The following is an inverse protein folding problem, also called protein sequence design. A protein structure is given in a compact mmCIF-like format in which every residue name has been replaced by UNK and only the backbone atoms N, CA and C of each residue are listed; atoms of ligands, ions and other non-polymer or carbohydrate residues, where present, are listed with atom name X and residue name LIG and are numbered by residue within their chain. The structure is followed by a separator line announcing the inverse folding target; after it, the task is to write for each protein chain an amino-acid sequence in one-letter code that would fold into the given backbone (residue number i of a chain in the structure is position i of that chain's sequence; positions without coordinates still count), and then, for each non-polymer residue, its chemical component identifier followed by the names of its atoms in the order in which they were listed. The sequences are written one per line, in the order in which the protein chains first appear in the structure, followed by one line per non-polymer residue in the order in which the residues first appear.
data_IF_633832386801
#
_entry.id   IF_633832386801
#
_cell.length_a   1.000
_cell.length_b   1.000
_cell.length_c   1.000
_cell.angle_alpha   90.00
_cell.angle_beta   90.00
_cell.angle_gamma   90.00
#
_symmetry.space_group_name_H-M   'P 1'
#
loop_
_entity.id
_entity.type
_entity.pdbx_description
1 polymer ?
#
# COMPACT_ATOMS: atom_id res chain seq x y z
N UNK A 1 -2.94 -20.65 -1.54
CA UNK A 1 -3.16 -20.33 -0.13
C UNK A 1 -2.22 -18.62 0.20
N UNK A 2 -1.11 -18.74 0.07
CA UNK A 2 -0.57 -17.56 0.53
C UNK A 2 -0.26 -16.37 0.03
N UNK A 3 -0.65 -16.02 -0.80
CA UNK A 3 -0.88 -15.17 -1.94
C UNK A 3 -2.82 -14.16 -1.44
N UNK A 4 -3.64 -15.49 -1.44
CA UNK A 4 -5.06 -14.83 -1.08
C UNK A 4 -4.65 -14.34 0.56
N UNK A 5 -4.11 -15.14 1.46
CA UNK A 5 -3.94 -14.75 3.07
C UNK A 5 -3.36 -13.22 2.55
N UNK A 6 -2.30 -12.82 1.91
CA UNK A 6 -1.38 -11.68 1.69
C UNK A 6 -2.15 -10.81 1.28
N UNK A 7 -3.24 -11.13 0.49
CA UNK A 7 -4.08 -10.17 -0.16
C UNK A 7 -5.40 -9.44 1.18
N UNK A 8 -5.89 -10.63 1.76
CA UNK A 8 -6.69 -9.91 3.09
C UNK A 8 -5.95 -9.50 3.70
N UNK A 9 -4.51 -9.47 4.43
CA UNK A 9 -4.00 -8.84 5.34
C UNK A 9 -4.13 -7.65 4.64
N UNK A 10 -3.23 -7.65 3.40
CA UNK A 10 -2.84 -5.97 3.37
C UNK A 10 -4.64 -4.86 3.18
N UNK A 11 -5.49 -6.26 2.76
CA UNK A 11 -7.11 -4.74 2.53
C UNK A 11 -7.09 -4.31 4.01
N UNK A 12 -6.92 -5.66 4.87
CA UNK A 12 -7.24 -4.90 6.31
C UNK A 12 -6.42 -3.97 6.62
N UNK A 13 -5.05 -4.14 6.45
CA UNK A 13 -3.95 -2.75 6.73
C UNK A 13 -4.35 -1.71 6.07
N UNK A 14 -4.37 -1.32 5.01
CA UNK A 14 -5.04 -0.50 3.85
C UNK A 14 -6.34 0.36 4.67
N UNK A 15 -7.66 -0.86 5.29
CA UNK A 15 -8.60 -0.29 5.71
C UNK A 15 -8.38 0.38 7.08
N UNK A 16 -7.66 -0.88 8.02
CA UNK A 16 -6.99 0.21 9.42
C UNK A 16 -6.49 1.47 9.42
N UNK A 17 -5.88 2.15 8.07
CA UNK A 17 -5.29 3.35 7.83
C UNK A 17 -6.39 4.35 7.73
N UNK A 18 -7.16 4.00 6.50
CA UNK A 18 -8.19 4.77 6.33
C UNK A 18 -9.25 5.11 7.19
N UNK A 19 -10.11 4.21 7.59
CA UNK A 19 -10.79 4.17 8.42
C UNK A 19 -10.79 4.01 10.07
N UNK A 20 -9.79 4.48 10.45
CA UNK A 20 -9.22 4.03 12.02
C UNK A 20 -7.94 4.81 12.60
N UNK A 21 -7.33 4.85 11.52
CA UNK A 21 -5.84 5.74 12.29
C UNK A 21 -5.68 7.36 11.35
N UNK A 22 -6.05 7.52 9.97
CA UNK A 22 -6.44 8.77 10.00
C UNK A 22 -7.26 9.55 9.96
N UNK A 23 -8.86 8.96 10.72
CA UNK A 23 -9.82 9.64 11.33
C UNK A 23 -9.72 10.01 13.04
N UNK A 24 -8.74 9.10 13.61
CA UNK A 24 -8.37 9.57 14.74
C UNK A 24 -7.55 10.21 15.12
N UNK A 25 -6.59 10.58 13.91
CA UNK A 25 -5.57 11.56 14.34
C UNK A 25 -6.28 13.19 13.98
N UNK A 26 -7.20 12.87 12.79
CA UNK A 26 -7.86 14.23 12.67
C UNK A 26 -8.85 14.76 13.57
N UNK A 27 -9.33 13.94 14.43
CA UNK A 27 -10.53 14.12 15.56
C UNK A 27 -10.12 14.03 16.85
N UNK A 28 -8.77 13.84 16.89
CA UNK A 28 -7.85 13.62 18.26
C UNK A 28 -7.93 15.58 18.78
N UNK A 29 -8.53 15.37 20.54
CA UNK A 29 -8.17 16.10 20.77
C UNK A 29 -7.10 16.83 21.16
N UNK A 30 -6.41 18.12 21.87
CA UNK A 30 -5.22 18.57 22.02
C UNK A 30 -4.99 17.71 22.97
N UNK A 31 -4.96 17.10 23.99
CA UNK A 31 -4.73 16.02 24.77
C UNK A 31 -4.56 15.18 24.10
N UNK A 32 -5.17 14.29 23.61
CA UNK A 32 -4.88 12.99 22.16
C UNK A 32 -4.15 13.49 21.54
N UNK A 33 -3.67 14.16 21.18
CA UNK A 33 -2.44 14.56 19.97
C UNK A 33 -0.98 15.13 20.65
N UNK A 34 -0.84 15.44 22.05
CA UNK A 34 0.27 15.70 22.36
C UNK A 34 1.03 14.85 22.77
N UNK A 35 1.14 13.17 22.77
CA UNK A 35 1.83 12.54 22.60
C UNK A 35 2.04 12.27 21.03
N UNK A 36 1.20 12.65 19.95
CA UNK A 36 1.63 12.34 18.85
C UNK A 36 2.16 13.28 18.25
N UNK A 37 2.68 14.83 18.70
CA UNK A 37 3.46 15.46 18.35
C UNK A 37 4.85 15.20 17.81
N UNK A 38 5.61 14.29 18.81
CA UNK A 38 7.02 14.05 18.30
C UNK A 38 7.01 13.23 16.65
N UNK A 39 5.70 12.57 16.88
CA UNK A 39 5.78 12.10 15.07
C UNK A 39 5.41 12.72 13.98
N UNK A 40 4.27 13.25 14.44
CA UNK A 40 3.12 14.31 13.34
C UNK A 40 3.88 15.94 14.17
N UNK A 41 4.87 16.22 13.85
CA UNK A 41 5.17 17.61 14.71
C UNK A 41 3.71 18.33 15.19
N UNK A 42 4.09 19.79 15.63
CA UNK A 42 3.30 20.45 16.82
C UNK A 42 1.56 20.62 15.89
N UNK A 43 1.70 21.03 14.69
CA UNK A 43 0.50 21.22 13.76
C UNK A 43 -0.17 19.70 13.36
N UNK A 44 -1.83 19.45 14.07
CA UNK A 44 -2.28 18.51 13.38
C UNK A 44 -2.25 18.36 11.74
N UNK A 45 -2.26 17.15 11.49
CA UNK A 45 -2.67 17.03 9.94
C UNK A 45 -4.03 17.83 9.54
N UNK A 46 -4.25 18.43 8.83
CA UNK A 46 -4.90 19.05 8.32
C UNK A 46 -6.69 18.31 7.58
N UNK A 47 -5.96 17.50 6.99
CA UNK A 47 -6.96 16.54 6.48
C UNK A 47 -6.17 15.20 6.04
N UNK A 48 -6.85 14.61 4.83
CA UNK A 48 -6.05 13.33 4.35
C UNK A 48 -5.45 13.07 3.37
N UNK A 49 -5.37 14.15 2.78
CA UNK A 49 -4.25 14.66 1.68
C UNK A 49 -2.95 14.74 1.99
N UNK A 50 -2.70 15.01 3.61
CA UNK A 50 -1.44 15.90 4.14
C UNK A 50 -0.93 14.20 4.58
N UNK A 51 -1.74 12.61 4.58
CA UNK A 51 -0.91 11.39 4.80
C UNK A 51 -0.86 11.15 3.72
N UNK A 52 -1.44 10.96 2.48
CA UNK A 52 -1.27 10.69 1.02
C UNK A 52 0.36 11.76 0.70
N UNK A 53 0.23 12.63 0.98
CA UNK A 53 1.30 13.28 0.21
C UNK A 53 2.58 12.48 1.26
N UNK A 54 2.49 11.87 2.41
CA UNK A 54 4.09 11.89 3.48
C UNK A 54 4.44 10.29 2.75
N UNK A 55 5.82 10.35 3.18
CA UNK A 55 6.40 8.86 2.48
C UNK A 55 5.45 7.56 2.43
N UNK A 56 4.52 7.53 4.14
CA UNK A 56 4.29 6.22 4.12
C UNK A 56 2.44 6.39 2.90
N UNK A 57 1.45 7.40 2.74
CA UNK A 57 0.91 7.26 2.23
C UNK A 57 1.02 7.04 0.53
N UNK A 58 2.23 7.78 -0.12
CA UNK A 58 2.22 7.38 -1.76
C UNK A 58 3.10 5.79 -1.72
N UNK A 59 4.00 5.75 -0.68
CA UNK A 59 4.74 4.36 -1.33
C UNK A 59 3.76 3.15 -1.04
N UNK A 60 2.70 3.00 -0.19
CA UNK A 60 1.76 2.52 0.25
C UNK A 60 0.99 2.32 -0.88
N UNK A 61 0.31 3.61 -2.18
CA UNK A 61 -0.36 3.34 -2.97
C UNK A 61 0.39 2.65 -3.84
N UNK A 62 1.50 2.91 -4.16
CA UNK A 62 2.22 2.49 -5.02
C UNK A 62 2.46 0.83 -4.75
N UNK A 63 2.70 0.64 -3.61
CA UNK A 63 2.70 -0.87 -3.74
C UNK A 63 1.25 -1.32 -3.48
N UNK A 64 0.45 -0.55 -3.25
CA UNK A 64 -0.75 -1.45 -3.87
C UNK A 64 -1.98 -1.43 -5.08
N UNK A 65 -1.65 -0.67 -6.11
CA UNK A 65 -1.36 -0.52 -7.59
C UNK A 65 -0.40 -1.70 -7.80
N UNK A 66 0.72 -1.88 -7.79
CA UNK A 66 1.45 -2.77 -8.31
C UNK A 66 1.49 -4.39 -8.18
N UNK A 67 0.88 -4.47 -6.94
CA UNK A 67 0.65 -6.33 -6.01
C UNK A 67 -1.14 -5.97 -6.89
N UNK A 68 -1.92 -5.22 -7.02
CA UNK A 68 -3.44 -5.46 -7.87
C UNK A 68 -2.99 -5.99 -9.10
N UNK A 69 -1.79 -5.11 -10.00
CA UNK A 69 -1.74 -5.33 -11.16
C UNK A 69 -1.20 -7.07 -11.34
N UNK A 70 0.10 -7.29 -10.25
CA UNK A 70 0.39 -8.17 -10.37
C UNK A 70 -0.31 -9.89 -10.48
N UNK A 71 -1.61 -9.64 -9.08
CA UNK A 71 -2.07 -10.50 -8.42
C UNK A 71 -3.43 -10.47 -9.89
N UNK A 72 -4.05 -9.40 -10.76
CA UNK A 72 -4.79 -10.09 -11.52
C UNK A 72 -4.13 -10.61 -12.46
N UNK A 73 -3.31 -10.03 -12.90
CA UNK A 73 -2.55 -10.97 -14.15
C UNK A 73 -2.23 -12.34 -13.63
N UNK A 74 -2.16 -12.75 -12.88
CA UNK A 74 -2.05 -14.07 -12.11
C UNK A 74 -2.88 -15.04 -12.09
N UNK A 75 -3.98 -14.45 -12.35
CA UNK A 75 -5.42 -15.16 -12.46
C UNK A 75 -5.26 -16.00 -13.55
N UNK A 76 -5.90 -17.46 -13.61
CA UNK A 76 -6.16 -17.94 -14.56
C UNK A 76 -6.46 -17.68 -15.86
N UNK A 77 -7.78 -16.66 -15.94
CA UNK A 77 -8.22 -15.58 -16.52
C UNK A 77 -7.87 -14.99 -17.59
N UNK A 78 -6.79 -13.86 -16.94
CA UNK A 78 -5.79 -13.33 -17.72
C UNK A 78 -4.94 -13.86 -18.24
N UNK A 79 -3.73 -14.69 -17.37
CA UNK A 79 -2.67 -16.22 -17.54
C UNK A 79 -3.03 -16.43 -18.86
N UNK A 80 -4.31 -16.98 -19.27
CA UNK A 80 -4.52 -18.10 -20.37
C UNK A 80 -4.91 -17.27 -21.07
N UNK A 81 -5.06 -15.63 -21.02
CA UNK A 81 -5.89 -14.93 -22.15
C UNK A 81 -6.97 -15.44 -22.64
N UNK A 82 -7.85 -15.53 -21.93
CA UNK A 82 -9.09 -16.86 -21.81
C UNK A 82 -10.56 -16.08 -21.64
N UNK A 83 -10.29 -14.09 -21.37
CA UNK A 83 -11.32 -12.96 -21.77
C UNK A 83 -11.11 -12.07 -22.89
N UNK A 84 -12.81 -12.43 -22.84
CA UNK A 84 -12.65 -11.84 -24.53
C UNK A 84 -12.69 -10.10 -24.42
N UNK A 85 -11.68 -9.54 -24.50
CA UNK A 85 -11.01 -8.17 -24.36
C UNK A 85 -11.17 -7.66 -25.20
N UNK A 86 -11.31 -6.04 -25.61
CA UNK A 86 -10.76 -5.53 -27.31
C UNK A 86 -9.46 -5.73 -27.35
N UNK A 87 -9.19 -5.57 -28.61
CA UNK A 87 -7.87 -5.76 -29.53
C UNK A 87 -6.63 -4.92 -28.23
N UNK A 88 -6.69 -3.99 -28.33
CA UNK A 88 -5.50 -3.30 -27.07
C UNK A 88 -5.38 -4.02 -25.61
N UNK A 89 -6.60 -4.37 -25.10
CA UNK A 89 -6.47 -5.01 -23.44
C UNK A 89 -5.87 -6.01 -23.95
N UNK A 90 -6.38 -7.19 -24.96
CA UNK A 90 -5.61 -8.17 -25.23
C UNK A 90 -4.28 -8.39 -25.57
N UNK A 91 -3.40 -7.54 -25.54
CA UNK A 91 -1.98 -7.25 -26.03
C UNK A 91 -1.35 -7.19 -24.33
N UNK A 92 -2.05 -6.85 -23.36
CA UNK A 92 -1.70 -6.87 -22.03
C UNK A 92 -2.59 -7.67 -21.04
N UNK A 93 -2.78 -8.90 -21.52
CA UNK A 93 -2.85 -10.35 -21.12
C UNK A 93 -1.92 -11.07 -21.82
N UNK A 94 -2.04 -12.75 -20.67
CA UNK A 94 -0.84 -13.49 -21.20
C UNK A 94 -0.21 -13.94 -20.43
N UNK A 95 0.78 -15.17 -20.66
CA UNK A 95 1.79 -15.84 -19.58
C UNK A 95 3.03 -14.40 -19.76
N UNK A 96 3.52 -13.59 -21.11
CA UNK A 96 4.15 -12.68 -21.23
C UNK A 96 3.81 -11.38 -19.81
N UNK A 97 3.00 -11.21 -20.02
CA UNK A 97 2.09 -9.77 -19.09
C UNK A 97 2.36 -10.42 -17.73
N UNK A 98 2.32 -11.65 -17.66
CA UNK A 98 1.69 -12.37 -16.15
C UNK A 98 3.43 -12.42 -15.86
N UNK A 99 4.30 -12.96 -16.62
CA UNK A 99 5.82 -12.79 -16.14
C UNK A 99 6.41 -11.33 -15.86
N UNK A 100 6.36 -10.66 -16.82
CA UNK A 100 6.86 -9.52 -16.38
C UNK A 100 6.55 -9.04 -14.72
N UNK A 101 4.67 -8.88 -14.90
CA UNK A 101 3.75 -8.07 -14.24
C UNK A 101 4.78 -8.61 -12.38
N UNK A 102 5.32 -10.18 -12.35
CA UNK A 102 6.13 -10.70 -11.27
C UNK A 102 6.88 -10.10 -11.01
N UNK A 103 7.81 -9.38 -11.83
CA UNK A 103 9.00 -9.02 -11.55
C UNK A 103 8.86 -7.70 -10.80
N UNK A 104 7.50 -6.75 -10.58
CA UNK A 104 7.50 -5.75 -10.26
C UNK A 104 7.49 -6.11 -8.55
N UNK A 105 7.67 -7.51 -8.09
CA UNK A 105 7.97 -8.11 -6.89
C UNK A 105 9.06 -6.98 -6.17
N UNK A 106 10.50 -7.32 -6.89
CA UNK A 106 11.71 -6.53 -7.03
C UNK A 106 11.36 -5.23 -6.16
N UNK A 107 10.38 -4.46 -6.82
CA UNK A 107 10.21 -2.88 -6.72
C UNK A 107 9.31 -2.97 -5.64
N UNK A 108 8.35 -3.78 -5.27
CA UNK A 108 7.72 -3.86 -4.22
C UNK A 108 8.35 -4.32 -2.93
N UNK A 109 9.32 -5.00 -2.86
CA UNK A 109 9.93 -5.55 -1.92
C UNK A 109 10.75 -4.40 -1.21
N UNK A 110 11.61 -3.63 -2.18
CA UNK A 110 12.23 -2.66 -2.23
C UNK A 110 11.35 -1.49 -1.19
N UNK A 111 10.43 -1.32 -2.01
CA UNK A 111 9.26 0.02 -1.22
C UNK A 111 8.54 -0.41 -0.12
N UNK A 112 8.27 -1.82 0.00
CA UNK A 112 7.77 -2.53 1.87
C UNK A 112 8.87 -2.06 2.64
N UNK A 113 10.11 -1.94 2.53
CA UNK A 113 11.30 -1.80 3.51
C UNK A 113 11.33 -0.23 3.72
N UNK A 114 11.36 0.41 2.52
CA UNK A 114 10.58 2.21 2.50
C UNK A 114 9.39 2.26 3.29
N UNK A 115 8.75 2.01 3.58
CA UNK A 115 7.18 1.76 3.47
C UNK A 115 7.00 1.61 4.93
N UNK A 116 7.91 0.47 5.61
CA UNK A 116 7.95 -0.21 6.78
C UNK A 116 9.11 1.13 7.86
N UNK A 117 10.25 1.43 7.33
CA UNK A 117 11.30 2.64 8.03
C UNK A 117 10.78 3.70 8.34
N UNK A 118 9.98 4.17 7.44
CA UNK A 118 9.64 5.63 7.46
C UNK A 118 8.16 5.43 8.22
N UNK A 119 7.88 4.42 8.83
CA UNK A 119 6.63 4.35 9.79
C UNK A 119 6.76 5.36 10.67
N UNK A 120 5.78 6.01 10.97
CA UNK A 120 5.74 7.35 11.96
C UNK A 120 6.13 7.29 12.92
N UNK A 121 5.65 6.12 13.87
CA UNK A 121 5.09 6.02 15.13
C UNK A 121 6.67 5.34 15.70
N UNK A 122 7.48 5.08 15.21
CA UNK A 122 8.93 4.62 15.60
C UNK A 122 10.25 5.55 14.80
N UNK A 123 10.20 6.07 15.81
CA UNK A 123 12.04 6.83 15.32
C UNK A 123 13.49 6.28 15.54
N UNK A 124 13.00 5.29 16.51
CA UNK A 124 14.57 4.14 17.08
C UNK A 124 14.64 3.37 16.16
N UNK A 125 15.90 3.54 15.44
CA UNK A 125 16.21 2.55 14.79
C UNK A 125 16.18 0.84 14.88
N UNK A 126 16.12 0.84 16.32
CA UNK A 126 16.44 -0.32 17.20
C UNK A 126 15.16 -1.13 17.28
N UNK A 127 13.86 -0.21 17.18
CA UNK A 127 12.68 -0.21 17.37
C UNK A 127 12.42 -0.94 15.55
N UNK A 128 12.84 -0.75 14.96
CA UNK A 128 12.20 -0.93 13.94
C UNK A 128 12.83 -2.14 12.85
N UNK A 129 13.81 -2.98 13.32
CA UNK A 129 14.24 -4.32 13.00
C UNK A 129 13.68 -5.58 14.70
#
# INVERSE_FOLDING_TARGET
VVAAGAAVGVLLHVIAHVTCDFPRLLHATDAEYEPMKPFFGDKRPPNYWWFVKGTEGWTGIVILVLMIIAYVLATPWFRRNRLNLPKALKKLTGFNAFWYSHHLFVIVYALYIVHGYELYLTKKWYKKT
#
